data_IF_549326152448
#
_entry.id   IF_549326152448
#
_cell.length_a   1.000
_cell.length_b   1.000
_cell.length_c   1.000
_cell.angle_alpha   90.00
_cell.angle_beta   90.00
_cell.angle_gamma   90.00
#
_symmetry.space_group_name_H-M   'P 1'
#
loop_
_entity.id
_entity.type
_entity.pdbx_description
1 polymer ?
#
# COMPACT_ATOMS: atom_id res chain seq x y z
N UNK A 1 -4.05 -7.50 4.32
CA UNK A 1 -5.35 -8.22 4.78
C UNK A 1 -4.79 -8.46 5.91
N UNK A 2 -3.42 -9.34 6.18
CA UNK A 2 -2.88 -9.84 6.83
C UNK A 2 -2.39 -9.19 8.01
N UNK A 3 -1.92 -7.75 7.55
CA UNK A 3 -1.49 -6.46 8.27
C UNK A 3 -2.59 -5.50 9.67
N UNK A 4 -3.23 -5.56 8.48
CA UNK A 4 -4.90 -5.13 9.22
C UNK A 4 -5.34 -5.92 10.44
N UNK A 5 -5.38 -7.36 9.92
CA UNK A 5 -6.18 -7.88 10.97
C UNK A 5 -5.54 -8.17 12.29
N UNK A 6 -3.91 -8.27 12.09
CA UNK A 6 -3.15 -8.14 13.05
C UNK A 6 -3.39 -6.84 14.11
N UNK A 7 -3.32 -5.82 13.77
CA UNK A 7 -3.59 -4.55 14.05
C UNK A 7 -4.76 -4.48 14.63
N UNK A 8 -6.02 -4.83 14.62
CA UNK A 8 -7.13 -4.79 15.05
C UNK A 8 -7.31 -5.73 16.16
N UNK A 9 -6.14 -6.99 16.15
CA UNK A 9 -6.49 -7.81 17.24
C UNK A 9 -5.28 -7.32 18.50
N UNK A 10 -4.12 -6.95 17.63
CA UNK A 10 -3.62 -5.89 19.00
C UNK A 10 -4.51 -4.46 19.35
N UNK A 11 -5.02 -4.14 18.89
CA UNK A 11 -6.40 -3.01 19.34
C UNK A 11 -6.87 -3.35 20.50
N UNK A 12 -7.32 -4.60 20.27
CA UNK A 12 -8.21 -5.10 21.01
C UNK A 12 -7.53 -6.04 22.29
N UNK A 13 -6.08 -6.38 22.26
CA UNK A 13 -5.53 -6.47 23.61
C UNK A 13 -5.20 -5.55 24.18
N UNK A 14 -4.62 -4.08 23.78
CA UNK A 14 -4.39 -2.78 24.43
C UNK A 14 -5.83 -2.30 25.12
N UNK A 15 -7.16 -2.18 24.19
CA UNK A 15 -8.22 -2.11 25.20
C UNK A 15 -8.75 -3.37 26.15
N UNK A 16 -8.20 -3.94 26.52
CA UNK A 16 -8.68 -5.21 27.05
C UNK A 16 -9.78 -5.21 26.75
N UNK A 17 -10.54 -5.64 26.10
CA UNK A 17 -11.93 -5.65 25.23
C UNK A 17 -12.27 -7.48 25.26
N UNK A 18 -12.90 -7.57 25.17
CA UNK A 18 -13.36 -9.34 25.09
C UNK A 18 -13.41 -9.81 23.52
N UNK A 19 -12.77 -10.51 23.02
CA UNK A 19 -13.25 -11.31 21.89
C UNK A 19 -14.54 -11.50 21.31
N UNK A 20 -15.60 -10.80 21.14
CA UNK A 20 -17.35 -11.08 21.19
C UNK A 20 -17.87 -10.51 19.65
N UNK A 21 -19.42 -11.59 19.53
CA UNK A 21 -19.90 -11.30 18.24
C UNK A 21 -19.50 -9.37 17.75
N UNK A 22 -19.82 -8.47 18.47
CA UNK A 22 -19.41 -7.28 17.66
C UNK A 22 -18.02 -6.98 18.01
N UNK A 23 -17.31 -7.13 18.15
CA UNK A 23 -16.06 -7.03 17.78
C UNK A 23 -15.53 -7.69 16.57
N UNK A 24 -16.34 -8.94 16.02
CA UNK A 24 -16.11 -9.43 14.79
C UNK A 24 -16.43 -8.92 13.88
N UNK A 25 -17.93 -8.27 13.83
CA UNK A 25 -18.51 -6.94 13.15
C UNK A 25 -17.53 -6.24 12.56
N UNK A 26 -16.86 -5.75 13.70
CA UNK A 26 -15.79 -4.62 13.06
C UNK A 26 -14.61 -4.99 12.66
N UNK A 27 -14.29 -6.29 13.08
CA UNK A 27 -13.30 -7.03 12.02
C UNK A 27 -13.67 -7.03 10.83
N UNK A 28 -14.46 -7.53 10.58
CA UNK A 28 -15.60 -7.43 8.59
C UNK A 28 -15.35 -6.51 8.19
N UNK A 29 -15.96 -5.03 8.83
CA UNK A 29 -16.38 -4.18 8.50
C UNK A 29 -14.53 -3.37 7.90
N UNK A 30 -13.61 -3.72 8.65
CA UNK A 30 -12.36 -3.33 8.59
C UNK A 30 -11.81 -3.95 7.36
N UNK A 31 -11.92 -5.54 7.32
CA UNK A 31 -11.65 -5.60 6.26
C UNK A 31 -11.74 -5.09 4.80
N UNK A 32 -13.45 -4.59 4.81
CA UNK A 32 -13.66 -4.19 3.96
C UNK A 32 -13.20 -2.83 3.34
N UNK A 33 -13.29 -2.43 4.78
CA UNK A 33 -12.39 -0.85 4.02
C UNK A 33 -10.54 -0.84 3.80
N UNK A 34 -10.36 -1.61 4.08
CA UNK A 34 -8.92 -2.02 3.92
C UNK A 34 -8.37 -2.82 2.46
N UNK A 35 -9.81 -3.43 2.20
CA UNK A 35 -9.61 -4.03 0.97
C UNK A 35 -9.84 -3.08 -0.38
N UNK A 36 -10.72 -2.00 -0.21
CA UNK A 36 -11.37 -1.18 -0.96
C UNK A 36 -9.65 -0.18 -1.36
N UNK A 37 -8.88 -0.08 0.01
CA UNK A 37 -7.71 0.70 -0.03
C UNK A 37 -6.59 0.55 -0.60
N UNK A 38 -6.86 -0.77 -1.12
CA UNK A 38 -5.94 -1.58 -1.70
C UNK A 38 -6.15 -1.73 -2.82
N UNK A 39 -7.40 -2.03 -3.33
CA UNK A 39 -7.65 -2.40 -4.73
C UNK A 39 -7.86 -1.10 -5.60
N UNK A 40 -8.30 0.50 -4.93
CA UNK A 40 -8.15 1.49 -5.07
C UNK A 40 -6.61 1.67 -5.76
N UNK A 41 -5.78 1.70 -4.56
CA UNK A 41 -4.40 2.03 -5.29
C UNK A 41 -4.15 0.67 -6.66
N UNK A 42 -3.75 -0.06 -6.31
CA UNK A 42 -3.71 -1.06 -7.51
C UNK A 42 -3.99 -0.30 -8.79
N UNK A 43 -5.70 0.08 -8.60
CA UNK A 43 -6.30 0.09 -10.11
C UNK A 43 -5.66 1.46 -10.70
N UNK A 44 -5.46 2.55 -9.66
CA UNK A 44 -4.68 3.92 -10.38
C UNK A 44 -3.49 3.53 -10.64
N UNK A 45 -2.17 2.72 -10.05
CA UNK A 45 -1.39 2.20 -10.38
C UNK A 45 -1.38 1.60 -12.02
N UNK A 46 -2.34 0.68 -12.46
CA UNK A 46 -2.65 -0.04 -13.55
C UNK A 46 -2.84 1.16 -14.64
N UNK A 47 -4.13 2.05 -14.23
CA UNK A 47 -4.24 3.10 -15.15
C UNK A 47 -2.85 4.34 -15.40
N UNK A 48 -2.17 4.29 -14.78
CA UNK A 48 -1.21 5.28 -14.95
C UNK A 48 -0.15 4.76 -15.53
N UNK A 49 -0.29 3.43 -15.48
CA UNK A 49 0.89 2.56 -16.55
C UNK A 49 0.22 2.62 -17.75
N UNK A 50 -0.80 1.77 -18.16
CA UNK A 50 -1.41 2.04 -19.29
C UNK A 50 -1.91 3.56 -19.59
N UNK A 51 -2.36 4.58 -19.41
CA UNK A 51 -2.61 5.92 -19.77
C UNK A 51 -1.47 6.83 -19.84
N UNK A 52 -0.07 6.82 -19.12
CA UNK A 52 0.68 7.80 -19.13
C UNK A 52 2.16 6.81 -19.96
N UNK A 53 1.83 5.62 -19.41
CA UNK A 53 3.28 4.91 -19.93
C UNK A 53 4.27 4.82 -18.86
N UNK A 54 4.15 5.26 -17.41
CA UNK A 54 4.73 5.58 -16.48
C UNK A 54 5.79 4.02 -16.24
N UNK A 55 6.54 4.24 -15.80
CA UNK A 55 7.20 3.23 -15.48
C UNK A 55 6.82 2.14 -14.08
N UNK A 56 6.77 1.36 -13.62
CA UNK A 56 5.97 0.68 -12.10
C UNK A 56 5.97 1.35 -11.27
N UNK A 57 7.21 2.14 -11.04
CA UNK A 57 7.40 3.08 -9.97
C UNK A 57 6.73 3.85 -10.05
N UNK A 58 7.21 5.13 -10.84
CA UNK A 58 6.32 6.09 -10.98
C UNK A 58 4.84 5.90 -10.97
N UNK A 59 4.22 5.09 -11.18
CA UNK A 59 2.74 5.07 -11.50
C UNK A 59 2.24 5.01 -10.55
N UNK A 60 3.14 4.18 -9.12
CA UNK A 60 2.81 3.60 -8.24
C UNK A 60 2.85 4.71 -7.10
N UNK A 61 3.80 5.44 -7.20
CA UNK A 61 4.35 7.02 -6.59
C UNK A 61 2.96 8.05 -6.99
N UNK A 62 3.01 8.19 -7.92
CA UNK A 62 1.77 8.91 -8.49
C UNK A 62 0.54 8.07 -7.63
N UNK A 63 -0.14 7.10 -8.11
CA UNK A 63 -1.18 6.57 -6.96
C UNK A 63 -0.77 6.46 -5.74
N UNK A 64 -0.20 6.70 -5.33
CA UNK A 64 0.02 6.67 -3.42
C UNK A 64 -0.09 8.86 -3.33
N UNK A 65 0.39 9.73 -3.68
CA UNK A 65 0.29 10.89 -3.58
C UNK A 65 -1.57 10.81 -4.15
N UNK A 66 -2.14 10.43 -5.40
CA UNK A 66 -3.28 10.80 -5.35
C UNK A 66 -4.27 9.92 -4.06
N UNK A 67 -3.99 8.96 -3.74
CA UNK A 67 -4.80 8.04 -3.11
C UNK A 67 -4.44 8.67 -1.29
N UNK A 68 -3.52 9.37 -0.73
CA UNK A 68 -2.78 9.55 0.25
C UNK A 68 -4.24 10.28 1.22
N UNK A 69 -4.59 11.48 0.34
CA UNK A 69 -5.65 12.19 1.09
C UNK A 69 -7.19 11.86 0.85
N UNK A 70 -7.71 11.07 0.18
CA UNK A 70 -8.70 9.87 0.86
C UNK A 70 -8.54 9.26 1.71
N UNK A 71 -7.34 8.32 1.77
CA UNK A 71 -7.09 6.91 2.70
C UNK A 71 -7.00 8.23 4.32
N UNK A 72 -6.41 9.66 4.02
CA UNK A 72 -6.39 10.16 5.38
C UNK A 72 -7.40 10.64 5.76
N UNK A 73 -8.27 10.81 5.01
CA UNK A 73 -9.80 11.75 4.97
C UNK A 73 -10.93 10.61 5.74
N UNK A 74 -10.88 9.19 5.42
CA UNK A 74 -11.63 8.14 5.78
C UNK A 74 -11.01 7.86 7.01
N UNK A 75 -9.60 7.70 7.12
CA UNK A 75 -9.04 7.29 8.69
C UNK A 75 -10.01 8.76 9.73
N UNK A 76 -9.29 9.70 9.10
CA UNK A 76 -9.59 10.45 10.19
C UNK A 76 -11.12 10.56 10.46
N UNK A 77 -12.49 10.42 9.36
CA UNK A 77 -13.75 10.25 9.55
C UNK A 77 -14.35 9.54 9.84
N UNK A 78 -13.92 8.28 10.32
CA UNK A 78 -14.57 6.95 10.80
C UNK A 78 -14.13 6.79 12.02
N UNK A 79 -11.93 7.06 12.53
CA UNK A 79 -11.81 7.51 13.83
C UNK A 79 -12.29 8.43 14.78
N UNK A 80 -13.09 9.57 14.11
CA UNK A 80 -13.65 10.63 15.10
C UNK A 80 -14.98 9.71 15.14
N UNK A 81 -15.47 9.30 14.30
CA UNK A 81 -17.16 8.94 14.11
C UNK A 81 -17.18 8.29 15.29
N UNK A 82 -16.41 7.06 15.84
CA UNK A 82 -16.53 5.96 16.81
C UNK A 82 -15.43 6.35 17.82
N UNK A 83 -14.80 7.67 18.40
CA UNK A 83 -14.13 7.81 19.18
C UNK A 83 -15.50 7.71 20.33
N UNK A 84 -16.34 8.67 20.05
CA UNK A 84 -17.34 8.76 21.16
C UNK A 84 -17.80 6.94 22.01
N UNK A 85 -18.12 6.50 20.95
CA UNK A 85 -18.56 5.00 21.08
C UNK A 85 -17.49 4.01 21.69
N UNK A 86 -16.49 4.32 21.25
CA UNK A 86 -15.00 3.42 21.90
C UNK A 86 -15.03 3.94 23.63
N UNK A 87 -15.03 5.27 23.90
CA UNK A 87 -15.33 5.39 25.35
C UNK A 87 -16.27 5.23 26.24
N UNK A 88 -17.60 5.23 25.29
CA UNK A 88 -18.59 4.60 26.11
C UNK A 88 -19.44 5.78 26.20
N UNK A 89 -19.21 6.91 25.61
CA UNK A 89 -20.44 8.02 25.78
C UNK A 89 -20.83 8.06 25.01
N UNK A 90 -22.59 8.01 25.80
CA UNK A 90 -23.61 7.60 25.34
C UNK A 90 -24.90 7.00 26.05
N UNK A 91 -26.12 6.99 25.44
CA UNK A 91 -26.75 6.55 26.72
C UNK A 91 -27.67 5.10 25.55
N UNK A 92 -26.42 4.85 24.69
CA UNK A 92 -27.20 3.33 24.19
C UNK A 92 -25.60 2.20 24.78
N UNK A 93 -26.22 1.13 24.35
CA UNK A 93 -25.45 -0.47 24.87
C UNK A 93 -24.08 -0.17 24.83
N UNK A 94 -23.21 0.48 25.78
CA UNK A 94 -22.03 1.18 25.50
C UNK A 94 -21.19 -0.33 25.89
N UNK A 95 -21.47 -0.95 26.54
CA UNK A 95 -20.88 -2.34 26.56
C UNK A 95 -20.85 -3.36 25.06
N UNK A 96 -22.01 -3.13 24.04
CA UNK A 96 -22.15 -3.94 23.18
C UNK A 96 -21.31 -3.32 22.02
N UNK A 97 -21.59 -2.02 21.90
CA UNK A 97 -20.98 -1.07 20.98
C UNK A 97 -19.18 -1.13 20.89
N UNK A 98 -18.66 -0.87 22.20
CA UNK A 98 -17.80 -0.40 22.58
C UNK A 98 -16.73 -1.01 22.02
N UNK A 99 -16.42 -2.72 21.90
CA UNK A 99 -15.86 -3.08 21.68
C UNK A 99 -15.62 -3.55 19.75
N UNK A 100 -16.33 -3.30 19.56
CA UNK A 100 -16.66 -2.96 18.12
C UNK A 100 -16.03 -1.69 17.48
N UNK A 101 -16.26 -0.44 18.03
CA UNK A 101 -15.51 0.59 18.21
C UNK A 101 -14.06 0.97 18.07
N UNK A 102 -13.26 -0.13 18.71
CA UNK A 102 -12.30 -0.47 19.61
C UNK A 102 -11.42 -1.03 18.51
N UNK A 103 -12.21 -2.72 17.67
CA UNK A 103 -11.24 -2.83 17.30
C UNK A 103 -11.31 -2.01 15.27
N UNK A 104 -12.33 -1.59 15.44
CA UNK A 104 -12.32 -0.50 14.40
C UNK A 104 -11.32 0.10 14.17
N UNK A 105 -10.90 1.13 15.30
CA UNK A 105 -9.92 2.02 15.10
C UNK A 105 -8.98 1.89 15.46
N UNK A 106 -8.33 0.80 15.98
CA UNK A 106 -7.39 0.16 16.27
C UNK A 106 -6.90 -0.76 15.00
N UNK A 107 -7.45 -1.25 14.23
CA UNK A 107 -7.32 -1.93 13.21
C UNK A 107 -7.09 -0.57 12.02
N UNK A 108 -8.01 0.33 12.04
CA UNK A 108 -8.36 1.56 10.90
C UNK A 108 -6.50 1.91 11.07
N UNK A 109 -6.01 2.41 12.09
CA UNK A 109 -4.89 3.29 12.90
C UNK A 109 -3.60 2.62 11.99
N UNK A 110 -3.60 1.31 13.07
CA UNK A 110 -2.94 -0.18 12.39
C UNK A 110 -2.44 -0.31 10.91
N UNK A 111 -3.84 -0.32 10.05
CA UNK A 111 -3.87 -0.43 8.47
C UNK A 111 -3.34 0.30 7.80
N UNK A 112 -3.53 1.99 8.82
CA UNK A 112 -3.37 2.96 8.04
C UNK A 112 -2.03 3.51 7.76
N UNK A 113 -1.21 3.45 9.13
CA UNK A 113 0.47 4.02 9.31
C UNK A 113 1.30 2.35 8.93
N UNK A 114 0.23 0.76 8.78
CA UNK A 114 1.18 0.29 8.10
C UNK A 114 0.91 0.11 6.58
N UNK A 115 0.45 0.25 5.95
CA UNK A 115 0.09 0.84 4.66
C UNK A 115 0.32 1.79 3.89
N UNK A 116 0.90 2.94 4.87
CA UNK A 116 2.21 4.09 4.28
C UNK A 116 2.83 3.42 4.58
N UNK A 117 3.19 2.80 5.36
CA UNK A 117 5.38 1.97 5.81
C UNK A 117 5.50 0.94 5.17
N UNK A 118 4.58 0.55 4.47
CA UNK A 118 4.49 -0.51 3.97
C UNK A 118 4.89 -0.57 2.62
N UNK A 119 4.30 0.41 1.91
CA UNK A 119 4.06 0.29 0.19
C UNK A 119 5.54 0.80 0.07
N UNK A 120 6.46 1.94 0.69
CA UNK A 120 7.56 2.32 0.06
C UNK A 120 8.33 1.35 0.65
N UNK A 121 7.98 0.73 1.64
CA UNK A 121 9.47 -0.74 1.97
C UNK A 121 9.20 -1.53 1.02
N UNK A 122 7.78 -1.98 0.79
CA UNK A 122 7.93 -3.29 -0.40
C UNK A 122 8.41 -2.67 -1.87
N UNK A 123 8.32 -1.57 -2.28
CA UNK A 123 9.12 -0.89 -3.12
C UNK A 123 10.40 -0.32 -3.20
N UNK A 124 10.70 -0.06 -2.04
CA UNK A 124 12.73 -0.07 -2.05
C UNK A 124 12.84 -1.78 -2.33
N UNK A 125 12.28 -2.59 -1.49
CA UNK A 125 12.80 -3.71 -1.88
C UNK A 125 12.93 -4.43 -2.69
N UNK A 126 11.49 -3.90 -3.76
CA UNK A 126 11.35 -4.54 -5.42
C UNK A 126 12.10 -4.21 -5.98
N UNK A 127 12.34 -2.91 -5.99
CA UNK A 127 13.68 -2.24 -6.80
C UNK A 127 14.76 -3.10 -6.80
N UNK A 128 15.29 -2.95 -5.43
CA UNK A 128 16.59 -3.58 -5.03
C UNK A 128 16.89 -4.91 -5.63
N UNK A 129 15.57 -5.68 -5.36
CA UNK A 129 15.26 -7.50 -6.42
C UNK A 129 14.89 -7.49 -7.87
N UNK A 130 14.48 -6.20 -8.30
CA UNK A 130 14.17 -6.10 -9.92
C UNK A 130 15.74 -5.78 -10.38
N UNK A 131 16.54 -4.59 -9.97
CA UNK A 131 17.85 -4.40 -10.11
C UNK A 131 18.67 -6.01 -10.09
N UNK A 132 19.05 -6.08 -8.89
CA UNK A 132 20.02 -7.11 -8.86
C UNK A 132 19.36 -8.42 -10.10
N UNK A 133 17.94 -8.85 -9.91
CA UNK A 133 17.24 -9.65 -10.97
C UNK A 133 18.20 -9.32 -12.56
N UNK A 134 17.64 -8.08 -12.53
CA UNK A 134 17.93 -7.18 -14.01
C UNK A 134 19.48 -7.66 -14.82
N UNK A 135 20.44 -6.97 -13.44
CA UNK A 135 21.80 -6.84 -13.76
C UNK A 135 22.48 -8.59 -14.04
N UNK A 136 21.81 -9.83 -13.47
CA UNK A 136 21.97 -11.10 -13.17
C UNK A 136 21.55 -11.60 -14.48
N UNK A 137 19.86 -11.25 -15.02
CA UNK A 137 19.69 -11.61 -15.92
C UNK A 137 20.46 -10.90 -17.14
N UNK A 138 20.82 -9.74 -17.56
CA UNK A 138 21.86 -9.29 -18.55
C UNK A 138 23.42 -9.42 -18.80
N UNK A 139 23.74 -9.68 -17.38
CA UNK A 139 25.43 -10.61 -17.68
C UNK A 139 25.41 -12.50 -18.53
N UNK A 140 23.88 -12.91 -18.43
CA UNK A 140 23.67 -14.34 -18.82
C UNK A 140 23.13 -14.11 -20.49
N UNK A 141 22.64 -12.82 -20.65
CA UNK A 141 22.29 -12.71 -21.97
C UNK A 141 23.43 -11.71 -22.86
N UNK A 142 24.65 -11.29 -22.25
CA UNK A 142 25.66 -10.34 -22.98
C UNK A 142 26.61 -11.30 -23.18
N UNK A 143 26.87 -12.27 -24.14
CA UNK A 143 27.91 -12.89 -25.06
C UNK A 143 27.47 -12.64 -26.41
N UNK A 144 28.64 -12.55 -27.50
CA UNK A 144 28.72 -12.10 -28.89
C UNK A 144 27.71 -10.72 -29.02
N UNK A 145 28.31 -9.55 -29.77
CA UNK A 145 29.79 -10.00 -30.96
C UNK A 145 30.11 -8.34 -30.69
N UNK A 146 31.51 -7.98 -30.21
CA UNK A 146 32.14 -7.17 -30.19
C UNK A 146 32.97 -6.79 -32.00
N UNK A 147 32.44 -5.81 -32.87
CA UNK A 147 32.99 -5.65 -33.93
C UNK A 147 33.58 -4.40 -34.14
N UNK A 148 35.15 -4.02 -34.06
CA UNK A 148 35.78 -2.97 -33.61
C UNK A 148 35.36 -1.62 -34.78
N UNK A 149 35.42 -0.62 -34.66
CA UNK A 149 34.87 0.10 -34.95
C UNK A 149 35.87 0.44 -36.57
N UNK A 150 35.38 0.37 -37.69
CA UNK A 150 36.08 0.85 -39.09
C UNK A 150 36.59 2.31 -38.76
N UNK A 151 38.09 2.18 -39.77
CA UNK A 151 38.63 3.36 -39.38
C UNK A 151 38.57 4.76 -40.11
N UNK A 152 38.63 6.21 -39.96
CA UNK A 152 38.00 6.66 -40.96
C UNK A 152 38.95 6.79 -42.27
N UNK A 153 37.52 6.70 -43.27
CA UNK A 153 37.96 6.93 -44.82
C UNK A 153 37.97 8.36 -44.81
N UNK A 154 39.57 8.88 -44.93
CA UNK A 154 39.62 9.89 -45.92
C UNK A 154 38.99 10.24 -47.62
N UNK A 155 38.25 10.84 -47.91
CA UNK A 155 37.86 11.06 -49.12
C UNK A 155 38.54 11.81 -50.34
N UNK A 156 39.05 10.71 -51.80
CA UNK A 156 39.87 11.09 -52.20
C UNK A 156 38.57 12.11 -53.18
N UNK A 157 39.12 13.42 -53.47
CA UNK A 157 38.78 13.97 -54.71
C UNK A 157 38.03 14.02 -55.65
N UNK A 158 36.92 14.32 -56.29
CA UNK A 158 36.83 14.43 -57.43
C UNK A 158 37.66 14.52 -58.52
N UNK A 159 37.39 13.91 -59.76
CA UNK A 159 37.81 14.20 -60.83
C UNK A 159 37.09 13.18 -61.92
#
# INVERSE_FOLDING_TARGET
>A
LPLSLGGAFVGLLIAQKSFSMPSLIGLIMLMGIATKNSILLVEYAILARREHGLTRFEALIDACHKRARPIIMTTLAMGAGMMPIALGIGAADASFRSPMAVAVIGGLITSTLLSLLVIPAVFTGVDDVGQWFGRTMRRLRGGHHDTPPAAPQTPPATR
#
